data_IF_544993125603
#
_entry.id   IF_544993125603
#
_cell.length_a   1.000
_cell.length_b   1.000
_cell.length_c   1.000
_cell.angle_alpha   90.00
_cell.angle_beta   90.00
_cell.angle_gamma   90.00
#
_symmetry.space_group_name_H-M   'P 1'
#
loop_
_entity.id
_entity.type
_entity.pdbx_description
1 polymer ?
#
# COMPACT_ATOMS: atom_id res chain seq x y z
N UNK A 1 28.15 10.70 21.08
CA UNK A 1 29.46 10.51 19.69
C UNK A 1 29.58 11.30 19.08
N UNK A 2 30.46 12.09 18.89
CA UNK A 2 31.22 13.36 17.80
C UNK A 2 30.45 12.60 16.71
N UNK A 3 29.45 13.39 15.86
CA UNK A 3 29.40 13.37 14.27
C UNK A 3 31.23 12.86 12.99
N UNK A 4 31.06 11.50 12.09
CA UNK A 4 32.00 11.83 11.60
C UNK A 4 32.01 13.00 10.40
N UNK A 5 32.99 13.59 10.45
CA UNK A 5 33.18 14.78 9.56
C UNK A 5 33.44 14.18 8.02
N UNK A 6 32.66 13.83 7.13
CA UNK A 6 33.34 13.60 5.87
C UNK A 6 34.27 14.56 5.10
N UNK A 7 35.38 13.85 5.11
CA UNK A 7 36.65 14.52 4.20
C UNK A 7 37.46 13.87 3.58
N UNK A 8 37.99 14.44 2.69
CA UNK A 8 39.06 13.81 1.41
C UNK A 8 40.01 13.65 2.27
N UNK A 9 40.80 12.39 1.80
CA UNK A 9 42.33 12.13 2.06
C UNK A 9 43.21 11.13 1.37
N UNK A 10 44.65 11.41 1.12
CA UNK A 10 45.57 10.79 0.33
C UNK A 10 45.36 9.23 0.82
N UNK A 11 45.18 8.21 0.10
CA UNK A 11 45.78 6.83 0.18
C UNK A 11 46.45 6.68 -0.35
N UNK A 12 47.57 5.90 0.81
CA UNK A 12 49.35 5.73 0.16
C UNK A 12 49.37 4.01 -0.25
N UNK A 13 47.82 3.64 0.11
CA UNK A 13 48.27 1.95 0.18
C UNK A 13 47.57 1.64 -1.13
N UNK A 14 47.21 2.39 -1.93
CA UNK A 14 46.29 1.93 -3.39
C UNK A 14 47.72 2.40 -4.56
N UNK A 15 47.98 1.99 -5.59
CA UNK A 15 48.79 2.85 -6.67
C UNK A 15 47.51 3.45 -7.49
N UNK A 16 46.51 2.67 -7.72
CA UNK A 16 45.42 3.49 -8.73
C UNK A 16 44.41 4.14 -8.02
N UNK A 17 44.12 3.85 -6.52
CA UNK A 17 43.21 4.36 -6.24
C UNK A 17 43.67 5.50 -4.76
N UNK A 18 44.29 6.73 -5.42
CA UNK A 18 45.25 7.51 -4.31
C UNK A 18 44.21 8.76 -3.47
N UNK A 19 43.11 8.75 -3.90
CA UNK A 19 42.38 9.61 -2.68
C UNK A 19 41.01 8.51 -2.27
N UNK A 20 40.89 9.07 -1.03
CA UNK A 20 39.50 8.29 0.06
C UNK A 20 38.69 9.18 0.58
N UNK A 21 37.24 8.93 0.88
CA UNK A 21 36.24 10.04 0.98
C UNK A 21 36.12 8.92 2.20
N UNK A 22 36.36 9.77 3.82
CA UNK A 22 36.04 8.93 5.03
C UNK A 22 34.70 9.65 5.26
N UNK A 23 34.58 8.96 7.01
CA UNK A 23 33.48 9.58 7.19
C UNK A 23 32.16 9.33 7.16
N UNK A 24 32.16 8.77 5.85
CA UNK A 24 30.58 7.79 4.89
C UNK A 24 29.81 6.90 5.89
N UNK A 25 28.91 6.79 5.89
CA UNK A 25 27.68 5.60 6.55
C UNK A 25 27.05 4.93 5.77
N UNK A 26 27.12 3.20 5.67
CA UNK A 26 25.98 3.10 4.77
C UNK A 26 24.76 2.75 5.27
N UNK A 27 24.16 2.04 4.46
CA UNK A 27 22.69 2.07 5.00
C UNK A 27 22.19 1.14 6.22
N UNK A 28 23.23 0.53 7.03
CA UNK A 28 23.20 0.12 7.92
C UNK A 28 23.84 0.92 8.97
N UNK A 29 24.14 2.28 9.17
CA UNK A 29 24.69 3.43 9.82
C UNK A 29 26.00 3.02 10.06
N UNK A 30 26.73 1.99 9.64
CA UNK A 30 27.84 1.24 9.83
C UNK A 30 29.24 2.53 9.13
N UNK A 31 30.00 2.91 9.55
CA UNK A 31 31.48 3.69 8.87
C UNK A 31 31.40 3.33 7.84
N UNK A 32 32.10 3.44 6.67
CA UNK A 32 31.99 3.19 5.09
C UNK A 32 33.65 4.37 4.54
N UNK A 33 34.46 4.07 3.64
CA UNK A 33 35.02 4.59 2.58
C UNK A 33 34.83 4.19 1.51
N UNK A 34 35.22 5.14 0.26
CA UNK A 34 34.96 5.07 -1.04
C UNK A 34 36.51 6.01 -1.59
N UNK A 35 36.56 5.04 -2.55
CA UNK A 35 38.07 5.14 -3.06
C UNK A 35 37.93 5.54 -4.37
N UNK A 36 38.67 6.71 -4.99
CA UNK A 36 39.18 7.30 -5.76
C UNK A 36 40.31 7.54 -6.54
N UNK A 37 40.56 7.56 -8.01
CA UNK A 37 41.54 8.06 -8.72
C UNK A 37 42.23 9.05 -8.82
N UNK A 38 41.02 9.66 -9.36
CA UNK A 38 41.67 11.35 -9.06
C UNK A 38 40.70 12.41 -7.17
N UNK A 39 41.74 13.39 -7.54
CA UNK A 39 41.47 14.48 -6.28
C UNK A 39 39.95 14.85 -6.36
N UNK A 40 39.63 15.23 -7.46
CA UNK A 40 38.72 16.01 -8.14
C UNK A 40 37.72 15.27 -8.20
N UNK A 41 37.35 13.93 -8.14
CA UNK A 41 36.43 12.86 -8.04
C UNK A 41 36.26 12.86 -6.96
N UNK A 42 36.38 12.77 -5.99
CA UNK A 42 36.54 12.54 -4.50
C UNK A 42 36.13 13.42 -3.80
N UNK A 43 36.95 15.08 -4.11
CA UNK A 43 36.10 16.37 -3.69
C UNK A 43 34.13 16.71 -4.35
N UNK A 44 34.66 16.15 -5.46
CA UNK A 44 32.53 16.32 -5.81
C UNK A 44 32.05 15.10 -5.24
N UNK A 45 32.63 14.12 -4.90
CA UNK A 45 31.83 13.01 -4.35
C UNK A 45 31.63 13.28 -3.00
N UNK A 46 32.71 14.02 -1.91
CA UNK A 46 32.67 14.38 -0.90
C UNK A 46 31.46 15.87 -0.92
N UNK A 47 31.63 16.72 -1.73
CA UNK A 47 30.81 17.89 -1.67
C UNK A 47 29.17 17.36 -1.46
N UNK A 48 28.67 16.17 -2.51
CA UNK A 48 27.76 16.15 -2.64
C UNK A 48 27.23 15.32 -1.66
N UNK A 49 28.04 14.38 -0.78
CA UNK A 49 27.56 13.30 -0.17
C UNK A 49 27.47 14.84 1.22
N UNK A 50 27.59 15.63 1.21
CA UNK A 50 27.26 16.30 2.85
C UNK A 50 26.44 17.05 2.12
N UNK A 51 26.40 17.68 1.32
CA UNK A 51 25.20 18.44 0.62
C UNK A 51 23.88 17.55 0.85
N UNK A 52 23.86 16.04 0.96
CA UNK A 52 23.17 15.05 0.92
C UNK A 52 22.76 14.93 2.41
N UNK A 53 23.74 14.74 3.22
CA UNK A 53 24.10 14.25 4.37
C UNK A 53 23.27 15.95 5.55
N UNK A 54 23.26 17.15 4.78
CA UNK A 54 22.91 18.55 5.36
C UNK A 54 21.27 18.54 4.94
N UNK A 55 20.79 17.93 3.43
CA UNK A 55 19.42 18.04 3.31
C UNK A 55 18.87 17.15 4.30
N UNK A 56 18.90 15.59 4.32
CA UNK A 56 18.15 14.78 5.28
C UNK A 56 18.47 15.45 6.89
N UNK A 57 19.72 16.06 7.66
CA UNK A 57 19.67 16.25 8.48
C UNK A 57 18.83 17.39 8.93
N UNK A 58 18.52 18.74 7.91
CA UNK A 58 17.20 19.71 8.18
C UNK A 58 16.33 19.10 7.50
N UNK A 59 15.77 18.14 7.09
CA UNK A 59 14.69 17.52 7.07
C UNK A 59 13.83 16.46 8.61
N UNK A 60 15.12 15.83 8.94
CA UNK A 60 14.94 15.06 9.97
C UNK A 60 15.08 15.93 11.29
N UNK A 61 15.41 17.25 11.25
CA UNK A 61 15.11 18.39 12.62
C UNK A 61 13.77 18.29 12.68
N UNK A 62 12.92 18.71 11.90
CA UNK A 62 12.07 18.58 11.96
C UNK A 62 10.71 17.74 11.95
N UNK A 63 11.32 16.60 12.25
CA UNK A 63 10.79 15.67 12.88
C UNK A 63 9.87 15.31 13.94
N UNK A 64 8.54 15.78 14.49
CA UNK A 64 8.68 15.23 15.94
C UNK A 64 9.22 13.81 16.59
N UNK A 65 9.77 14.18 17.75
CA UNK A 65 10.37 13.08 18.54
C UNK A 65 9.39 11.99 18.37
N UNK A 66 8.19 11.83 18.74
CA UNK A 66 6.92 10.73 18.43
C UNK A 66 6.90 9.62 16.90
N UNK A 67 7.67 11.02 16.04
CA UNK A 67 6.94 10.71 14.52
C UNK A 67 8.63 10.17 14.24
N UNK A 68 9.33 10.34 15.02
CA UNK A 68 10.54 9.27 14.50
C UNK A 68 10.81 7.72 15.16
N UNK A 69 10.08 7.91 16.49
CA UNK A 69 9.93 6.77 16.92
C UNK A 69 9.17 5.50 16.29
N UNK A 70 7.67 5.70 16.11
CA UNK A 70 6.73 5.63 15.39
C UNK A 70 7.50 4.95 13.83
N UNK A 71 8.25 5.70 13.38
CA UNK A 71 8.58 5.53 11.88
C UNK A 71 9.72 3.88 12.37
N UNK A 72 10.06 4.30 13.38
CA UNK A 72 11.60 2.89 13.79
C UNK A 72 10.45 1.50 13.99
N UNK A 73 9.85 1.94 15.23
CA UNK A 73 8.54 0.42 15.31
C UNK A 73 7.49 0.25 14.54
N UNK A 74 7.15 0.98 13.29
CA UNK A 74 6.75 -0.15 12.27
C UNK A 74 7.65 -0.24 10.90
N UNK A 75 9.26 0.36 10.86
CA UNK A 75 9.78 -0.16 9.93
C UNK A 75 10.38 -1.90 10.36
N UNK A 76 10.50 -1.77 11.94
CA UNK A 76 11.02 -3.08 12.39
C UNK A 76 9.90 -3.94 12.26
N UNK A 77 8.41 -3.97 12.37
CA UNK A 77 7.57 -4.74 12.29
C UNK A 77 7.59 -4.85 11.05
N UNK A 78 7.53 -3.99 9.52
CA UNK A 78 7.35 -4.33 8.28
C UNK A 78 8.33 -5.13 7.76
N UNK A 79 9.71 -5.30 8.46
CA UNK A 79 10.67 -5.66 8.21
C UNK A 79 10.59 -7.71 8.47
N UNK A 80 10.17 -8.09 9.10
CA UNK A 80 9.63 -9.49 9.06
C UNK A 80 8.44 -9.84 8.24
N UNK A 81 8.03 -9.23 7.69
CA UNK A 81 7.35 -9.41 6.49
C UNK A 81 8.27 -8.89 4.87
N UNK A 82 9.69 -8.44 5.31
CA UNK A 82 10.26 -7.84 4.27
C UNK A 82 9.24 -6.73 3.64
N UNK A 83 8.74 -6.00 4.18
CA UNK A 83 8.75 -4.63 3.54
C UNK A 83 8.74 -3.69 4.22
N UNK A 84 8.54 -2.41 3.02
CA UNK A 84 8.86 -1.03 3.94
C UNK A 84 8.20 -0.17 4.38
N UNK A 85 8.28 0.80 4.93
CA UNK A 85 7.01 2.26 4.89
C UNK A 85 6.19 2.59 3.91
N UNK A 86 7.36 2.29 2.88
CA UNK A 86 6.69 3.08 1.42
C UNK A 86 5.45 1.76 0.97
N UNK A 87 5.37 0.70 0.89
CA UNK A 87 4.79 -0.31 0.81
C UNK A 87 3.29 -0.51 1.30
N UNK A 88 3.74 -0.18 3.04
CA UNK A 88 2.38 0.02 4.01
C UNK A 88 1.50 1.09 3.14
N UNK A 89 2.58 2.01 2.78
CA UNK A 89 1.74 3.51 2.66
C UNK A 89 1.06 3.67 1.45
N UNK A 90 1.23 2.68 0.12
CA UNK A 90 1.06 2.89 -0.65
C UNK A 90 -0.77 2.03 -0.55
N UNK A 91 -0.18 0.86 -0.01
CA UNK A 91 -1.38 -0.32 0.31
C UNK A 91 -2.81 -0.10 0.73
N UNK A 92 -2.31 1.29 2.00
CA UNK A 92 -3.27 1.70 2.33
C UNK A 92 -3.82 3.17 1.89
N UNK A 93 -3.24 4.02 1.12
CA UNK A 93 -3.56 4.80 0.12
C UNK A 93 -4.47 4.35 -1.19
N UNK A 94 -4.06 2.73 -1.37
CA UNK A 94 -5.08 2.55 -2.47
C UNK A 94 -6.21 1.40 -1.68
N UNK A 95 -6.13 1.49 -0.65
CA UNK A 95 -7.96 0.62 0.38
C UNK A 95 -8.43 2.19 0.32
N UNK A 96 -7.97 3.35 1.18
CA UNK A 96 -8.71 4.62 1.32
C UNK A 96 -9.33 4.89 -0.08
N UNK A 97 -8.35 5.07 -1.09
CA UNK A 97 -8.63 5.72 -2.45
C UNK A 97 -10.35 4.83 -3.15
N UNK A 98 -10.05 3.54 -2.71
CA UNK A 98 -11.04 2.14 -2.97
C UNK A 98 -12.56 3.13 -2.03
N UNK A 99 -12.55 3.04 -0.37
CA UNK A 99 -13.54 3.24 0.08
C UNK A 99 -13.69 4.35 -0.04
N UNK A 100 -12.99 5.51 0.10
CA UNK A 100 -14.18 7.03 -0.69
C UNK A 100 -14.87 6.91 -2.10
N UNK A 101 -14.46 6.09 -2.91
CA UNK A 101 -15.35 5.58 -4.57
C UNK A 101 -16.31 4.57 -3.77
N UNK A 102 -16.08 3.88 -2.85
CA UNK A 102 -17.48 3.10 -2.77
C UNK A 102 -18.67 3.29 -2.44
N UNK A 103 -19.50 2.74 -2.55
CA UNK A 103 -20.88 3.29 -2.82
C UNK A 103 -21.79 2.35 -1.56
N UNK A 104 -23.20 2.55 -0.78
CA UNK A 104 -23.84 2.01 -0.48
C UNK A 104 -23.90 0.26 -0.97
N UNK A 105 -23.83 -0.78 -0.42
CA UNK A 105 -24.58 -2.41 -1.06
C UNK A 105 -25.90 -1.75 -2.10
N UNK A 106 -26.65 -0.81 -1.02
CA UNK A 106 -28.64 -1.02 -2.05
C UNK A 106 -27.96 -0.49 -3.07
N UNK A 107 -26.79 0.68 -3.19
CA UNK A 107 -26.86 1.49 -4.57
C UNK A 107 -25.92 0.64 -5.74
N UNK A 108 -25.16 -0.55 -4.84
CA UNK A 108 -24.64 -1.47 -5.83
C UNK A 108 -25.40 -2.30 -6.19
N UNK A 109 -26.35 -3.12 -5.34
CA UNK A 109 -27.20 -3.58 -6.34
C UNK A 109 -28.27 -2.89 -6.89
N UNK A 110 -28.97 -1.55 -7.10
CA UNK A 110 -29.19 -1.07 -8.00
C UNK A 110 -28.84 -0.59 -9.52
N UNK A 111 -27.56 -0.31 -9.30
CA UNK A 111 -26.64 0.49 -10.31
C UNK A 111 -26.55 -1.07 -11.30
N UNK A 112 -26.22 -2.33 -10.81
CA UNK A 112 -26.11 -3.64 -11.19
C UNK A 112 -27.00 -4.30 -11.56
N UNK A 113 -28.80 -4.14 -11.33
CA UNK A 113 -29.77 -4.42 -11.78
C UNK A 113 -30.10 -3.56 -13.08
N UNK A 114 -29.85 -2.40 -12.85
CA UNK A 114 -30.15 -1.50 -14.28
C UNK A 114 -29.39 -2.05 -15.33
N UNK A 115 -27.76 -2.11 -15.07
CA UNK A 115 -26.95 -2.92 -16.33
C UNK A 115 -27.38 -4.01 -16.85
N UNK A 116 -27.74 -4.60 -16.04
CA UNK A 116 -28.51 -6.18 -16.21
C UNK A 116 -29.98 -5.36 -17.10
N UNK A 117 -30.34 -4.82 -16.63
CA UNK A 117 -31.96 -4.83 -17.65
C UNK A 117 -31.89 -4.14 -18.61
N UNK A 118 -30.48 -3.15 -19.20
CA UNK A 118 -30.07 -2.50 -20.10
C UNK A 118 -29.48 -3.44 -21.01
N UNK A 119 -28.97 -4.80 -20.67
CA UNK A 119 -28.47 -5.97 -21.63
C UNK A 119 -29.46 -7.01 -21.98
N UNK A 120 -30.94 -6.60 -21.68
CA UNK A 120 -31.80 -7.53 -22.10
C UNK A 120 -32.66 -8.39 -21.39
N UNK A 121 -32.12 -8.99 -20.08
CA UNK A 121 -32.09 -9.75 -19.38
C UNK A 121 -33.95 -9.90 -19.06
N UNK A 122 -34.34 -11.04 -19.10
CA UNK A 122 -36.07 -11.01 -18.37
C UNK A 122 -36.28 -10.96 -17.32
N UNK A 123 -37.61 -10.15 -17.69
CA UNK A 123 -37.99 -10.03 -16.43
C UNK A 123 -38.06 -10.31 -14.87
N UNK A 124 -38.04 -11.81 -15.19
CA UNK A 124 -38.14 -12.95 -14.22
C UNK A 124 -36.83 -13.34 -13.66
N UNK A 125 -35.38 -13.21 -14.69
CA UNK A 125 -34.27 -12.87 -14.19
C UNK A 125 -33.65 -11.70 -13.59
N UNK A 126 -34.51 -10.69 -13.69
CA UNK A 126 -34.02 -9.43 -13.08
C UNK A 126 -34.87 -9.68 -11.93
N UNK A 127 -35.68 -10.25 -11.37
CA UNK A 127 -36.82 -10.53 -10.05
C UNK A 127 -35.95 -11.50 -9.19
N UNK A 128 -35.36 -12.06 -10.03
CA UNK A 128 -34.70 -13.15 -9.16
C UNK A 128 -33.35 -12.29 -8.79
N UNK A 129 -32.51 -11.95 -9.17
CA UNK A 129 -31.60 -11.40 -8.69
C UNK A 129 -32.27 -9.79 -7.64
N UNK A 130 -32.73 -9.27 -7.95
CA UNK A 130 -33.34 -8.44 -6.79
C UNK A 130 -33.69 -8.91 -5.57
N UNK A 131 -34.77 -10.13 -5.84
CA UNK A 131 -34.79 -10.94 -4.23
C UNK A 131 -33.65 -11.20 -3.74
N UNK A 132 -32.70 -12.06 -4.40
CA UNK A 132 -31.48 -12.13 -3.68
C UNK A 132 -30.88 -11.38 -3.27
N UNK A 133 -30.10 -10.90 -4.04
CA UNK A 133 -29.33 -9.66 -3.68
C UNK A 133 -29.63 -8.49 -2.85
N UNK A 134 -31.17 -8.23 -2.58
CA UNK A 134 -32.08 -7.79 -1.87
C UNK A 134 -31.44 -8.24 -0.21
N UNK A 135 -31.92 -9.53 -0.26
CA UNK A 135 -32.21 -10.21 0.99
C UNK A 135 -30.83 -10.01 1.36
N UNK A 136 -29.15 -10.12 0.48
CA UNK A 136 -28.14 -9.75 1.13
C UNK A 136 -27.71 -8.50 1.57
N UNK A 137 -28.09 -7.52 0.45
CA UNK A 137 -28.35 -6.08 1.29
C UNK A 137 -28.73 -5.78 2.28
N UNK A 138 -30.17 -6.11 3.34
CA UNK A 138 -30.57 -6.17 4.11
C UNK A 138 -29.70 -6.70 5.50
N UNK A 139 -29.40 -7.92 5.41
CA UNK A 139 -28.27 -8.65 6.37
C UNK A 139 -27.35 -7.38 6.19
N UNK A 140 -26.30 -6.91 5.36
CA UNK A 140 -25.41 -6.02 5.74
C UNK A 140 -25.86 -4.52 6.21
N UNK A 141 -26.89 -3.82 6.08
CA UNK A 141 -27.20 -3.37 6.54
C UNK A 141 -26.89 -1.62 5.73
N UNK A 142 -26.59 -0.60 6.52
CA UNK A 142 -25.82 0.69 6.37
C UNK A 142 -24.36 0.39 5.47
N UNK A 143 -23.78 -1.37 5.79
CA UNK A 143 -22.30 -1.13 5.07
C UNK A 143 -22.41 -0.57 3.33
N UNK A 144 -21.46 0.03 3.18
CA UNK A 144 -20.53 -0.01 2.28
C UNK A 144 -20.40 -0.70 1.60
N UNK A 145 -19.98 -1.12 0.00
CA UNK A 145 -19.64 -2.59 -0.44
C UNK A 145 -18.55 -2.79 -0.34
N UNK A 146 -17.64 -1.90 0.16
CA UNK A 146 -15.49 -2.34 0.97
C UNK A 146 -16.12 -2.49 1.93
N UNK A 147 -17.26 -2.44 2.79
CA UNK A 147 -16.76 -2.70 4.09
C UNK A 147 -17.20 -4.49 4.20
N UNK A 148 -17.76 -5.05 3.20
CA UNK A 148 -18.58 -6.06 3.64
C UNK A 148 -17.22 -6.96 2.74
N UNK A 149 -16.52 -7.80 4.65
CA UNK A 149 -15.84 -8.81 4.48
C UNK A 149 -15.79 -10.04 3.82
N UNK A 150 -15.13 -10.94 3.28
CA UNK A 150 -15.39 -12.71 2.97
C UNK A 150 -15.76 -12.92 4.08
N UNK A 151 -15.95 -13.19 5.14
CA UNK A 151 -16.02 -14.00 6.56
C UNK A 151 -17.43 -13.34 6.61
N UNK A 152 -17.76 -12.50 6.60
CA UNK A 152 -19.24 -11.81 6.51
C UNK A 152 -20.07 -12.30 5.37
N UNK A 153 -19.72 -12.39 4.26
CA UNK A 153 -20.37 -12.88 3.29
C UNK A 153 -20.59 -14.21 3.22
N UNK A 154 -19.37 -15.31 3.70
CA UNK A 154 -19.09 -17.12 4.26
C UNK A 154 -20.38 -17.16 5.22
N UNK A 155 -20.07 -16.15 6.37
CA UNK A 155 -21.02 -16.62 7.43
C UNK A 155 -22.39 -16.45 6.94
N UNK A 156 -22.63 -15.69 5.82
CA UNK A 156 -24.28 -15.21 4.95
C UNK A 156 -24.42 -16.56 4.86
N UNK A 157 -23.62 -16.82 3.96
CA UNK A 157 -23.98 -17.99 2.62
C UNK A 157 -24.41 -19.53 3.37
N UNK A 158 -23.56 -19.58 4.74
CA UNK A 158 -23.81 -21.10 5.66
C UNK A 158 -25.14 -21.22 6.26
N UNK A 159 -25.67 -19.78 5.74
CA UNK A 159 -27.37 -20.38 6.58
C UNK A 159 -28.01 -20.91 5.47
N UNK A 160 -27.83 -21.09 4.03
CA UNK A 160 -28.33 -21.83 3.27
C UNK A 160 -28.24 -23.28 3.04
N UNK A 161 -28.34 -24.19 2.59
CA UNK A 161 -27.81 -25.38 2.30
C UNK A 161 -27.90 -25.64 0.86
N UNK A 162 -27.36 -26.88 0.09
CA UNK A 162 -26.89 -27.14 -1.21
C UNK A 162 -27.40 -26.06 -2.56
N UNK A 163 -28.52 -26.58 -3.39
CA UNK A 163 -28.45 -25.48 -4.36
C UNK A 163 -28.60 -23.93 -4.11
N UNK A 164 -29.05 -23.71 -2.89
CA UNK A 164 -29.77 -22.42 -2.85
C UNK A 164 -28.19 -21.53 -2.22
N UNK A 165 -27.34 -21.88 -1.54
CA UNK A 165 -25.69 -21.77 -0.90
C UNK A 165 -25.17 -21.20 -2.96
N UNK A 166 -25.24 -22.20 -3.29
CA UNK A 166 -24.60 -22.17 -5.14
C UNK A 166 -24.98 -20.93 -5.35
N UNK A 167 -26.83 -21.05 -5.53
CA UNK A 167 -27.37 -19.53 -6.31
C UNK A 167 -27.32 -18.48 -5.92
N UNK A 168 -27.40 -18.74 -4.37
CA UNK A 168 -26.91 -17.21 -4.07
C UNK A 168 -25.16 -16.87 -4.06
N UNK A 169 -23.96 -17.92 -3.99
CA UNK A 169 -22.27 -17.59 -4.30
C UNK A 169 -22.66 -16.83 -5.61
N UNK A 170 -23.42 -17.52 -6.91
CA UNK A 170 -23.01 -16.83 -7.92
C UNK A 170 -23.41 -15.46 -8.56
N UNK A 171 -24.58 -15.33 -7.60
CA UNK A 171 -25.12 -13.76 -7.79
C UNK A 171 -24.29 -12.86 -6.87
N UNK A 172 -23.40 -13.29 -5.85
CA UNK A 172 -22.94 -12.48 -5.37
C UNK A 172 -21.74 -11.63 -5.78
N UNK A 173 -20.88 -13.06 -6.19
CA UNK A 173 -19.80 -12.99 -7.11
C UNK A 173 -19.98 -12.03 -8.70
N UNK A 174 -21.05 -12.25 -9.20
CA UNK A 174 -21.55 -11.41 -10.15
C UNK A 174 -21.91 -9.46 -9.62
N UNK A 175 -22.38 -9.38 -8.60
CA UNK A 175 -22.34 -8.13 -7.96
C UNK A 175 -21.06 -7.55 -7.78
N UNK A 176 -20.03 -8.25 -6.49
CA UNK A 176 -18.88 -7.90 -6.51
C UNK A 176 -18.09 -7.67 -7.35
N UNK A 177 -17.87 -8.59 -8.46
CA UNK A 177 -17.50 -8.41 -9.63
C UNK A 177 -18.06 -7.02 -10.50
N UNK A 178 -19.02 -6.64 -10.32
CA UNK A 178 -19.52 -5.34 -10.82
C UNK A 178 -18.41 -4.50 -10.61
N UNK A 179 -19.01 -4.18 -8.79
CA UNK A 179 -18.41 -3.33 -8.00
C UNK A 179 -16.50 -3.19 -8.39
N UNK A 180 -16.04 -4.38 -8.21
CA UNK A 180 -14.98 -4.38 -9.00
C UNK A 180 -14.06 -3.47 -10.19
N UNK A 181 -15.40 -3.98 -11.65
CA UNK A 181 -15.37 -3.34 -12.17
C UNK A 181 -15.14 -1.66 -12.84
N UNK A 182 -16.35 -1.32 -11.96
CA UNK A 182 -16.45 0.05 -11.57
C UNK A 182 -15.59 0.50 -10.37
N UNK A 183 -14.51 0.58 -9.79
CA UNK A 183 -13.80 0.78 -9.10
C UNK A 183 -13.94 1.32 -7.93
N UNK A 184 -15.44 0.83 -7.06
CA UNK A 184 -15.71 0.54 -6.25
C UNK A 184 -15.33 -0.28 -4.89
N UNK A 185 -14.74 -1.12 -5.72
CA UNK A 185 -14.36 -2.58 -4.75
C UNK A 185 -12.75 -2.52 -4.85
N UNK A 186 -11.26 -3.23 -4.30
CA UNK A 186 -10.45 -3.84 -4.96
C UNK A 186 -10.35 -5.11 -5.19
N UNK A 187 -9.66 -5.56 -6.26
CA UNK A 187 -9.69 -7.03 -6.32
C UNK A 187 -9.30 -7.83 -4.78
#
# INVERSE_FOLDING_TARGET
MRPSKIRVAKYEHSATSKWVVEGLKNNKGKRSRKFFRSRVEADDFARNALQEQRQYGQKAQHLPHQLRLSAINCAEKLSVYGKSLEDATESLLERLRVSQRSCSLNKLVSEYLGSKQDKGLSRRHLQDLKNRLGKFASFAGEKTASEIKPEQIEHWLQQFGGENYNNYLQRLHGLFNYGIKRGYLAE
#
